data_IF_372967297061
#
_entry.id   IF_372967297061
#
_cell.length_a   1.000
_cell.length_b   1.000
_cell.length_c   1.000
_cell.angle_alpha   90.00
_cell.angle_beta   90.00
_cell.angle_gamma   90.00
#
_symmetry.space_group_name_H-M   'P 1'
#
loop_
_entity.id
_entity.type
_entity.pdbx_description
1 polymer ?
#
# COMPACT_ATOMS: atom_id res chain seq x y z
N UNK A 1 15.81 3.70 9.66
CA UNK A 1 16.28 4.03 7.83
C UNK A 1 16.53 5.41 7.99
N UNK A 2 17.60 6.68 8.04
CA UNK A 2 18.28 7.32 7.34
C UNK A 2 17.94 8.05 6.28
N UNK A 3 16.45 8.97 6.02
CA UNK A 3 16.14 9.91 5.06
C UNK A 3 17.73 10.70 4.54
N UNK A 4 17.86 10.69 2.80
CA UNK A 4 19.31 11.75 2.75
C UNK A 4 18.20 12.80 2.63
N UNK A 5 18.54 14.03 3.26
CA UNK A 5 18.06 15.13 2.81
C UNK A 5 17.54 15.80 1.91
N UNK A 6 18.43 15.69 1.19
CA UNK A 6 17.82 15.50 -0.77
C UNK A 6 17.22 14.89 -1.14
N UNK A 7 16.91 13.91 -0.70
CA UNK A 7 15.06 13.22 -0.68
C UNK A 7 14.08 14.37 0.06
N UNK A 8 14.27 14.33 0.73
CA UNK A 8 13.13 15.59 1.57
C UNK A 8 12.94 16.89 0.57
N UNK A 9 13.76 17.49 0.52
CA UNK A 9 14.40 18.44 -0.64
C UNK A 9 13.21 18.29 -1.70
N UNK A 10 13.79 17.25 -2.85
CA UNK A 10 12.96 16.66 -3.89
C UNK A 10 11.52 16.67 -3.51
N UNK A 11 11.32 15.73 -2.42
CA UNK A 11 9.50 15.73 -2.19
C UNK A 11 8.80 17.19 -1.57
N UNK A 12 9.97 17.97 -0.97
CA UNK A 12 8.99 18.82 -0.82
C UNK A 12 8.75 20.32 -2.09
N UNK A 13 9.68 20.11 -3.05
CA UNK A 13 9.92 20.84 -4.06
C UNK A 13 8.63 19.74 -5.54
N UNK A 14 8.74 18.60 -5.75
CA UNK A 14 8.09 18.10 -6.42
C UNK A 14 6.94 17.46 -6.12
N UNK A 15 6.29 17.34 -4.79
CA UNK A 15 5.42 16.80 -4.19
C UNK A 15 5.39 14.90 -3.93
N UNK A 16 6.38 14.33 -4.80
CA UNK A 16 6.47 12.67 -4.47
C UNK A 16 8.01 12.80 -5.11
N UNK A 17 8.47 11.63 -4.22
CA UNK A 17 9.99 11.07 -4.46
C UNK A 17 10.24 9.76 -4.50
N UNK A 18 10.52 9.04 -5.71
CA UNK A 18 10.95 7.69 -5.39
C UNK A 18 12.19 7.22 -4.62
N UNK A 19 11.62 6.02 -3.46
CA UNK A 19 12.41 5.71 -3.04
C UNK A 19 12.42 4.08 -3.43
N UNK A 20 13.48 3.31 -3.52
CA UNK A 20 13.99 2.27 -4.34
C UNK A 20 14.46 1.29 -3.32
N UNK A 21 13.70 -0.40 -3.15
CA UNK A 21 14.41 -0.92 -1.87
C UNK A 21 14.05 -0.62 -0.65
N UNK A 22 12.88 -0.18 -0.21
CA UNK A 22 12.60 -0.07 1.24
C UNK A 22 12.00 -0.78 1.90
N UNK A 23 11.16 -1.82 0.80
CA UNK A 23 10.76 -2.96 1.70
C UNK A 23 11.48 -4.59 1.17
N UNK A 24 11.47 -5.50 2.19
CA UNK A 24 11.44 -6.43 2.01
C UNK A 24 10.63 -7.19 1.37
N UNK A 25 11.69 -8.61 0.44
CA UNK A 25 10.28 -9.48 -0.05
C UNK A 25 9.95 -9.85 0.78
N UNK A 26 9.46 -10.25 1.89
CA UNK A 26 8.79 -10.44 2.99
C UNK A 26 7.46 -9.83 3.30
N UNK A 27 7.58 -8.29 3.27
CA UNK A 27 6.57 -7.27 3.07
C UNK A 27 5.65 -7.87 1.35
N UNK A 28 6.48 -7.55 0.19
CA UNK A 28 5.60 -7.73 -0.66
C UNK A 28 4.98 -8.82 -0.76
N UNK A 29 5.48 -9.96 -0.44
CA UNK A 29 4.77 -11.16 -0.09
C UNK A 29 3.47 -10.85 0.76
N UNK A 30 3.74 -10.33 1.72
CA UNK A 30 2.19 -10.07 2.92
C UNK A 30 1.41 -9.18 2.17
N UNK A 31 1.73 -7.96 1.75
CA UNK A 31 0.53 -7.06 0.98
C UNK A 31 -0.11 -7.68 -0.32
N UNK A 32 0.81 -8.81 -1.28
CA UNK A 32 -0.06 -9.55 -2.31
C UNK A 32 -0.94 -10.29 -1.34
N UNK A 33 -0.36 -11.33 -0.78
CA UNK A 33 -1.72 -12.17 0.08
C UNK A 33 -3.19 -11.55 0.00
N UNK A 34 -2.46 -10.32 0.79
CA UNK A 34 -3.73 -9.21 1.36
C UNK A 34 -4.64 -8.97 -0.05
N UNK A 35 -3.84 -8.84 -1.58
CA UNK A 35 -4.82 -8.13 -2.01
C UNK A 35 -5.86 -9.16 -3.04
N UNK A 36 -5.09 -10.61 -2.98
CA UNK A 36 -5.44 -11.88 -3.22
C UNK A 36 -6.98 -11.92 -2.47
N UNK A 37 -6.97 -11.82 -1.30
CA UNK A 37 -8.39 -11.90 -0.48
C UNK A 37 -9.07 -10.66 -0.45
N UNK A 38 -8.81 -9.97 -0.78
CA UNK A 38 -9.71 -8.93 -1.34
C UNK A 38 -10.33 -8.83 -2.66
N UNK A 39 -10.13 -9.25 -3.49
CA UNK A 39 -10.15 -9.61 -4.95
C UNK A 39 -11.10 -10.89 -4.86
N UNK A 40 -10.79 -11.71 -4.03
CA UNK A 40 -11.87 -12.71 -3.74
C UNK A 40 -12.90 -12.87 -3.09
N UNK A 41 -12.76 -11.82 -2.05
CA UNK A 41 -14.14 -11.45 -0.99
C UNK A 41 -14.61 -9.49 -0.70
N UNK A 42 -14.30 -8.74 -1.94
CA UNK A 42 -14.82 -7.80 -1.59
C UNK A 42 -15.48 -6.82 -0.63
N UNK A 43 -15.51 -6.00 -0.03
CA UNK A 43 -16.68 -5.37 0.67
C UNK A 43 -17.27 -4.65 0.22
N UNK A 44 -18.42 -4.07 1.10
CA UNK A 44 -19.71 -3.36 0.64
C UNK A 44 -18.99 -2.03 -0.13
N UNK A 45 -17.77 -1.63 -0.45
CA UNK A 45 -17.22 -0.28 -1.18
C UNK A 45 -16.28 -1.04 -2.42
N UNK A 46 -16.42 -2.17 -1.96
CA UNK A 46 -15.63 -2.81 -3.62
C UNK A 46 -16.03 -2.17 -5.01
N UNK A 47 -15.19 -2.02 -5.74
CA UNK A 47 -16.00 -1.57 -7.46
C UNK A 47 -15.21 -2.19 -8.02
N UNK A 48 -15.82 -2.39 -9.44
CA UNK A 48 -14.88 -3.31 -10.82
C UNK A 48 -15.34 -2.09 -11.69
N UNK A 49 -14.20 -1.19 -12.31
CA UNK A 49 -14.54 -1.17 -13.52
C UNK A 49 -13.47 -1.53 -14.72
N UNK A 50 -14.89 -2.27 -15.93
CA UNK A 50 -14.05 -2.81 -16.87
C UNK A 50 -14.37 -2.03 -18.50
N UNK A 51 -13.34 -1.51 -19.19
CA UNK A 51 -13.39 -1.23 -20.12
C UNK A 51 -14.66 -1.87 -21.00
N UNK A 52 -15.51 -1.10 -21.79
CA UNK A 52 -16.50 -1.37 -22.92
C UNK A 52 -15.57 -2.05 -24.03
N UNK A 53 -14.25 -1.44 -24.40
CA UNK A 53 -13.57 -1.86 -25.57
C UNK A 53 -12.22 -1.58 -25.09
N UNK A 54 -11.59 -2.46 -24.34
CA UNK A 54 -10.47 -2.65 -23.58
C UNK A 54 -10.45 -3.50 -22.78
N UNK A 55 -9.71 -4.88 -22.51
CA UNK A 55 -9.34 -5.71 -21.17
C UNK A 55 -8.85 -4.83 -20.64
N UNK A 56 -8.70 -3.66 -20.03
CA UNK A 56 -8.04 -3.09 -18.93
C UNK A 56 -9.29 -3.20 -17.73
N UNK A 57 -8.98 -3.68 -16.59
CA UNK A 57 -9.76 -3.57 -15.29
C UNK A 57 -9.10 -2.77 -14.23
N UNK A 58 -10.24 -2.22 -13.76
CA UNK A 58 -9.74 -1.23 -12.23
C UNK A 58 -10.40 -2.01 -10.99
N UNK A 59 -9.88 -2.08 -10.16
CA UNK A 59 -10.65 -2.81 -8.75
C UNK A 59 -9.78 -1.64 -7.93
N UNK A 60 -11.37 -1.07 -6.86
CA UNK A 60 -10.64 -0.23 -5.60
C UNK A 60 -11.80 -0.73 -4.63
N UNK A 61 -11.20 -0.37 -3.67
CA UNK A 61 -11.94 -1.15 -2.22
C UNK A 61 -11.16 -0.36 -1.00
N UNK A 62 -11.94 0.20 -0.44
CA UNK A 62 -12.04 1.11 0.32
C UNK A 62 -11.66 0.50 1.95
N UNK A 63 -10.80 1.13 2.53
CA UNK A 63 -11.54 0.89 4.39
C UNK A 63 -10.60 -0.33 4.76
N UNK A 64 -10.10 -1.51 4.09
CA UNK A 64 -9.63 -2.95 4.05
C UNK A 64 -9.29 -3.50 5.03
N UNK A 65 -8.26 -2.54 6.12
CA UNK A 65 -7.12 -2.48 6.49
C UNK A 65 -7.35 -2.98 8.16
N UNK A 66 -8.46 -2.98 8.41
CA UNK A 66 -9.11 -3.75 9.80
C UNK A 66 -9.89 -5.16 9.23
N UNK A 67 -9.94 -5.22 8.14
CA UNK A 67 -10.89 -6.83 7.81
C UNK A 67 -9.98 -7.31 7.74
N UNK A 68 -9.04 -6.80 6.55
CA UNK A 68 -7.91 -8.05 6.09
C UNK A 68 -6.34 -8.12 6.92
N UNK A 69 -5.98 -9.26 7.66
CA UNK A 69 -5.05 -9.17 8.49
C UNK A 69 -4.05 -8.99 7.65
N UNK A 70 -3.58 -8.87 6.27
CA UNK A 70 -2.34 -8.65 6.34
C UNK A 70 -1.92 -7.73 6.34
N UNK A 71 -2.99 -6.66 5.39
CA UNK A 71 -2.60 -5.06 5.60
C UNK A 71 -2.65 -4.60 7.07
N UNK A 72 -3.25 -5.07 8.00
CA UNK A 72 -3.57 -4.95 9.17
C UNK A 72 -1.86 -4.86 9.71
N UNK A 73 -1.56 -6.07 9.52
CA UNK A 73 -0.08 -6.52 9.52
C UNK A 73 0.97 -5.58 8.91
N UNK A 74 1.41 -5.49 8.23
CA UNK A 74 1.45 -4.32 7.12
C UNK A 74 1.64 -3.20 7.68
N UNK A 75 0.24 -2.30 7.87
CA UNK A 75 0.54 -0.53 8.87
C UNK A 75 1.16 -1.01 10.03
N UNK A 76 0.58 -2.31 11.30
CA UNK A 76 1.35 -2.40 12.62
C UNK A 76 2.59 -2.44 11.91
N UNK A 77 3.50 -3.20 11.36
CA UNK A 77 4.79 -3.62 11.29
C UNK A 77 5.72 -2.48 10.68
N UNK A 78 4.84 -1.06 9.96
CA UNK A 78 5.33 0.23 10.05
C UNK A 78 5.81 1.00 11.13
N UNK A 79 4.90 0.55 12.81
CA UNK A 79 4.80 1.30 12.99
C UNK A 79 6.72 1.28 13.57
N UNK A 80 7.13 0.33 14.14
CA UNK A 80 8.48 0.44 14.86
C UNK A 80 9.66 1.34 13.93
N UNK A 81 8.93 1.65 12.38
CA UNK A 81 9.96 2.41 11.29
C UNK A 81 9.74 3.84 11.59
N UNK A 82 8.50 4.08 11.85
CA UNK A 82 7.89 5.40 12.21
C UNK A 82 7.90 5.83 13.68
N UNK A 83 9.12 6.19 14.36
CA UNK A 83 9.37 6.30 15.42
C UNK A 83 8.17 6.96 16.26
N UNK A 84 7.52 6.01 16.87
CA UNK A 84 6.09 6.37 17.96
C UNK A 84 7.06 7.06 19.45
N UNK A 85 7.63 8.56 19.51
CA UNK A 85 7.55 9.38 20.41
C UNK A 85 6.50 9.43 21.22
N UNK A 86 6.24 8.81 22.50
CA UNK A 86 4.88 9.08 23.08
C UNK A 86 4.39 10.49 22.91
#
# INVERSE_FOLDING_TARGET
MKIDPKVIEDYEKNGAVCLRGIFDKTWIELVRNGIEKNLASPSVFGEKLKGDKSDGHYFDDYCNWNRIEEFKKFVRLLLPLVGTTP
#
